data_IF_782268948324
#
_entry.id   IF_782268948324
#
_cell.length_a   1.000
_cell.length_b   1.000
_cell.length_c   1.000
_cell.angle_alpha   90.00
_cell.angle_beta   90.00
_cell.angle_gamma   90.00
#
_symmetry.space_group_name_H-M   'P 1'
#
loop_
_entity.id
_entity.type
_entity.pdbx_description
1 polymer ?
#
# COMPACT_ATOMS: atom_id res chain seq x y z
N UNK A 1 -4.86 -35.28 5.10
CA UNK A 1 -5.30 -34.27 5.54
C UNK A 1 -5.68 -33.34 4.02
N UNK A 2 -7.22 -33.28 4.57
CA UNK A 2 -8.25 -32.32 3.84
C UNK A 2 -7.59 -31.04 3.84
N UNK A 3 -7.42 -30.45 2.08
CA UNK A 3 -7.03 -28.76 2.07
C UNK A 3 -8.42 -28.11 2.39
N UNK A 4 -8.48 -27.09 3.16
CA UNK A 4 -9.46 -26.28 3.02
C UNK A 4 -9.58 -24.78 3.22
N UNK A 5 -8.19 -24.19 3.16
CA UNK A 5 -7.80 -22.73 2.94
C UNK A 5 -6.61 -22.94 2.02
N UNK A 6 -6.50 -21.82 0.76
CA UNK A 6 -6.15 -21.00 0.54
C UNK A 6 -5.62 -19.64 0.71
N UNK A 7 -4.14 -19.23 0.13
CA UNK A 7 -3.49 -18.12 0.65
C UNK A 7 -3.15 -17.61 -0.76
N UNK A 8 -3.55 -16.54 -0.88
CA UNK A 8 -2.82 -15.75 -2.12
C UNK A 8 -2.55 -14.80 -1.81
N UNK A 9 -1.36 -14.17 -2.38
CA UNK A 9 -0.84 -12.78 -2.63
C UNK A 9 -1.55 -11.64 -3.75
N UNK A 10 -1.29 -10.62 -3.53
CA UNK A 10 -2.18 -10.11 -4.54
C UNK A 10 -1.46 -9.08 -5.38
N UNK A 11 -0.34 -8.34 -5.59
CA UNK A 11 0.55 -7.80 -6.07
C UNK A 11 1.17 -8.25 -7.19
N UNK A 12 1.46 -8.12 -8.70
CA UNK A 12 1.64 -9.23 -9.22
C UNK A 12 1.60 -10.73 -9.11
N UNK A 13 0.36 -11.04 -8.67
CA UNK A 13 -0.50 -12.45 -8.61
C UNK A 13 -1.47 -12.42 -9.02
N UNK A 14 -2.66 -11.40 -8.51
CA UNK A 14 -3.66 -11.18 -9.23
C UNK A 14 -4.38 -9.60 -10.45
N UNK A 15 -3.08 -9.10 -10.07
CA UNK A 15 -3.45 -7.82 -10.90
C UNK A 15 -1.71 -7.61 -11.12
N UNK A 16 -1.24 -6.58 -11.95
CA UNK A 16 -0.19 -5.29 -12.55
C UNK A 16 -0.75 -4.56 -11.40
N UNK A 17 0.12 -4.03 -10.12
CA UNK A 17 -0.23 -2.93 -9.64
C UNK A 17 0.81 -1.49 -10.03
N UNK A 18 1.73 -2.03 -11.52
CA UNK A 18 2.53 -0.65 -12.02
C UNK A 18 1.67 0.61 -12.30
N UNK A 19 0.35 0.37 -12.88
CA UNK A 19 -0.04 1.76 -13.58
C UNK A 19 -1.24 2.50 -12.24
N UNK A 20 -1.26 1.69 -11.38
CA UNK A 20 -1.93 2.35 -10.13
C UNK A 20 -0.93 2.39 -8.79
N UNK A 21 0.41 2.40 -8.73
CA UNK A 21 1.49 2.76 -8.63
C UNK A 21 1.88 3.87 -8.73
N UNK A 22 2.10 4.08 -10.37
CA UNK A 22 2.53 5.52 -11.06
C UNK A 22 1.17 6.44 -10.27
N UNK A 23 -0.19 6.36 -10.61
CA UNK A 23 -1.29 7.06 -10.49
C UNK A 23 -1.33 7.69 -9.13
N UNK A 24 -1.07 6.28 -7.87
CA UNK A 24 -1.12 6.45 -6.63
C UNK A 24 0.25 8.25 -6.42
N UNK A 25 1.30 8.00 -7.08
CA UNK A 25 2.66 9.21 -6.81
C UNK A 25 1.97 10.27 -7.65
N UNK A 26 1.49 10.37 -9.04
CA UNK A 26 0.83 11.34 -8.86
C UNK A 26 0.40 11.94 -8.44
N UNK A 27 -1.26 11.28 -7.55
CA UNK A 27 -2.22 12.11 -7.04
C UNK A 27 -1.53 12.74 -5.59
N UNK A 28 -0.49 12.02 -5.17
CA UNK A 28 -0.04 12.57 -3.95
C UNK A 28 1.51 13.65 -4.72
N UNK A 29 1.69 13.17 -5.29
CA UNK A 29 2.61 14.95 -5.39
C UNK A 29 1.92 15.88 -6.26
N UNK A 30 0.58 15.47 -6.44
CA UNK A 30 -0.88 16.76 -7.50
C UNK A 30 -0.84 17.51 -5.73
N UNK A 31 -1.48 16.51 -5.05
CA UNK A 31 -2.01 17.09 -3.73
C UNK A 31 -0.97 18.06 -2.95
N UNK A 32 0.29 17.39 -3.05
CA UNK A 32 1.69 18.34 -2.00
C UNK A 32 1.78 19.82 -2.99
N UNK A 33 1.93 19.69 -4.89
CA UNK A 33 1.83 20.52 -4.86
C UNK A 33 0.62 21.94 -5.09
N UNK A 34 -0.38 21.28 -4.45
CA UNK A 34 -1.59 22.37 -4.17
C UNK A 34 -1.48 22.95 -2.83
N UNK A 35 -1.06 22.14 -1.95
CA UNK A 35 -0.99 22.44 -0.84
C UNK A 35 -0.16 22.98 -0.09
N UNK A 36 0.99 22.45 -0.23
CA UNK A 36 2.50 22.75 -0.10
C UNK A 36 3.46 23.27 -0.97
N UNK A 37 3.12 24.30 -1.90
CA UNK A 37 4.18 24.30 -3.08
C UNK A 37 5.62 24.45 -2.73
N UNK A 38 6.23 25.10 -1.42
CA UNK A 38 7.06 25.09 -0.58
C UNK A 38 7.58 23.84 -0.69
N UNK A 39 7.15 22.72 -0.14
CA UNK A 39 7.64 21.45 0.51
C UNK A 39 8.02 20.64 -1.60
N UNK A 40 6.84 20.87 -2.41
CA UNK A 40 6.88 20.57 -3.78
C UNK A 40 8.55 20.79 -4.30
N UNK A 41 8.76 22.14 -3.97
CA UNK A 41 9.64 22.87 -4.37
C UNK A 41 10.87 22.83 -3.99
N UNK A 42 11.07 21.95 -2.58
CA UNK A 42 12.36 21.09 -2.06
C UNK A 42 12.16 19.86 -2.28
N UNK A 43 10.78 19.36 -2.63
CA UNK A 43 11.23 17.89 -2.52
C UNK A 43 10.64 17.30 -4.28
N UNK A 44 11.39 17.93 -5.23
CA UNK A 44 10.51 17.21 -6.29
C UNK A 44 10.38 15.72 -6.46
N UNK A 45 10.09 15.31 -7.71
CA UNK A 45 9.90 13.98 -7.54
C UNK A 45 11.14 12.95 -7.48
N UNK A 46 12.14 13.54 -8.04
CA UNK A 46 13.88 12.76 -7.81
C UNK A 46 14.60 13.04 -6.66
N UNK A 47 14.16 14.56 -6.03
CA UNK A 47 14.74 14.12 -4.93
C UNK A 47 13.95 13.81 -3.78
N UNK A 48 12.68 13.32 -3.69
CA UNK A 48 11.73 12.64 -2.88
C UNK A 48 12.41 11.37 -3.22
N UNK A 49 12.16 10.42 -4.13
CA UNK A 49 12.90 9.38 -4.22
C UNK A 49 13.89 9.46 -3.82
N UNK A 50 15.11 9.91 -4.25
CA UNK A 50 16.78 9.82 -3.53
C UNK A 50 16.60 9.97 -1.91
N UNK A 51 15.00 11.17 -1.32
CA UNK A 51 15.26 10.67 0.49
C UNK A 51 14.38 9.55 0.67
N UNK A 52 13.43 8.97 0.37
CA UNK A 52 12.94 8.20 0.48
C UNK A 52 14.03 6.34 0.53
N UNK A 53 15.19 6.62 -0.39
CA UNK A 53 15.65 5.55 -0.36
C UNK A 53 16.91 5.36 1.01
N UNK A 54 17.39 6.73 1.11
CA UNK A 54 18.24 7.44 2.32
C UNK A 54 17.24 6.73 3.37
N UNK A 55 16.12 7.26 3.81
CA UNK A 55 15.19 7.10 4.92
C UNK A 55 14.86 5.63 5.62
N UNK A 56 14.91 4.84 4.51
CA UNK A 56 14.87 2.83 3.97
C UNK A 56 15.76 2.66 4.64
N UNK A 57 17.34 3.43 4.80
CA UNK A 57 18.43 2.66 4.88
C UNK A 57 18.78 2.82 6.51
N UNK A 58 18.16 4.30 7.04
CA UNK A 58 17.51 5.30 8.28
C UNK A 58 17.24 4.16 9.34
N UNK A 59 16.22 3.47 8.75
CA UNK A 59 14.90 3.00 9.97
C UNK A 59 14.82 1.55 9.13
N UNK A 60 15.42 0.81 9.72
CA UNK A 60 14.96 -0.50 8.79
C UNK A 60 13.89 -1.35 9.45
N UNK A 61 13.58 -0.72 11.39
CA UNK A 61 12.59 -1.39 11.81
C UNK A 61 11.08 -1.20 10.91
N UNK A 62 10.82 -0.41 9.29
CA UNK A 62 10.02 -0.10 8.93
C UNK A 62 9.75 -0.59 7.35
N UNK A 63 10.75 -2.02 7.38
CA UNK A 63 10.89 -2.73 6.52
C UNK A 63 9.41 -3.74 6.39
N UNK A 64 8.62 -3.65 4.98
CA UNK A 64 7.77 -4.31 5.17
C UNK A 64 6.51 -3.41 5.36
N UNK A 65 6.42 -2.25 6.17
CA UNK A 65 5.70 -1.54 6.87
C UNK A 65 4.97 -0.17 5.66
N UNK A 66 4.37 -0.69 4.74
CA UNK A 66 4.73 0.13 3.26
C UNK A 66 3.51 1.67 4.16
N UNK A 67 2.67 1.50 4.56
CA UNK A 67 2.53 3.05 4.86
C UNK A 67 2.55 3.25 5.87
N UNK A 68 3.03 3.20 7.05
CA UNK A 68 3.50 3.53 8.01
C UNK A 68 4.95 4.67 7.77
N UNK A 69 5.99 3.39 6.68
CA UNK A 69 7.38 3.88 6.19
C UNK A 69 6.66 5.41 5.17
N UNK A 70 5.51 5.39 4.66
CA UNK A 70 5.18 6.38 3.11
C UNK A 70 4.48 7.91 3.96
N UNK A 71 3.65 7.62 5.38
CA UNK A 71 3.79 8.38 6.00
C UNK A 71 4.56 9.10 7.13
N UNK A 72 5.40 8.48 7.47
CA UNK A 72 6.52 8.95 8.01
C UNK A 72 7.56 9.79 7.13
N UNK A 73 7.72 9.24 6.07
CA UNK A 73 8.12 9.76 4.85
C UNK A 73 7.69 11.34 4.39
N UNK A 74 6.66 11.45 4.78
CA UNK A 74 5.51 12.41 3.90
C UNK A 74 5.50 13.56 5.12
N UNK A 75 5.48 12.95 6.40
CA UNK A 75 5.77 14.29 7.95
C UNK A 75 6.35 14.88 7.93
N UNK A 76 8.17 13.84 7.85
CA UNK A 76 9.64 14.29 7.40
C UNK A 76 9.94 15.57 6.69
N UNK A 77 9.06 15.08 4.93
CA UNK A 77 9.76 16.27 4.30
C UNK A 77 8.60 17.65 4.37
N UNK A 78 7.39 17.46 5.06
CA UNK A 78 7.03 18.51 5.68
C UNK A 78 7.14 19.55 6.52
N UNK A 79 7.62 19.08 7.62
CA UNK A 79 8.79 19.03 8.50
C UNK A 79 9.93 19.79 7.98
N UNK A 80 10.60 19.57 7.35
CA UNK A 80 12.04 20.06 6.74
C UNK A 80 11.31 21.24 5.55
N UNK A 81 10.41 20.81 5.37
CA UNK A 81 10.45 22.39 4.42
C UNK A 81 9.25 23.41 5.60
N UNK A 82 9.15 23.41 6.58
CA UNK A 82 9.13 24.67 7.32
C UNK A 82 7.65 24.12 8.17
N UNK A 83 7.47 23.68 8.06
CA UNK A 83 5.64 23.48 8.84
C UNK A 83 5.95 22.69 10.62
N UNK A 84 5.20 23.69 11.02
CA UNK A 84 5.32 23.00 12.76
C UNK A 84 4.38 21.30 12.57
N UNK A 85 4.69 20.37 13.91
CA UNK A 85 4.61 19.45 13.80
C UNK A 85 3.26 19.09 13.65
N UNK A 86 2.53 19.57 14.05
CA UNK A 86 0.86 19.39 13.97
C UNK A 86 0.33 19.64 12.19
N UNK A 87 0.49 20.39 11.88
CA UNK A 87 0.29 20.97 10.60
C UNK A 87 1.04 20.05 9.56
N UNK A 88 2.17 19.34 10.11
CA UNK A 88 2.84 18.23 8.90
C UNK A 88 2.67 17.46 9.22
N UNK A 89 2.49 17.14 10.22
CA UNK A 89 0.96 15.32 10.71
C UNK A 89 -0.24 15.57 9.82
N UNK A 90 -1.24 16.43 9.88
CA UNK A 90 -2.21 16.67 9.44
C UNK A 90 -2.03 16.37 7.52
N UNK A 91 -1.50 17.37 6.64
CA UNK A 91 -0.93 17.28 5.60
C UNK A 91 0.08 15.83 5.26
N UNK A 92 0.63 15.17 6.20
CA UNK A 92 1.20 13.71 5.57
C UNK A 92 -0.23 12.98 5.54
N UNK A 93 -1.08 13.01 6.37
CA UNK A 93 -2.43 12.27 6.09
C UNK A 93 -2.77 12.34 5.10
N UNK A 94 -3.59 13.21 4.91
CA UNK A 94 -4.23 14.26 3.84
C UNK A 94 -3.70 13.70 2.58
N UNK A 95 -2.22 13.53 2.29
CA UNK A 95 -0.87 13.44 1.28
C UNK A 95 -1.00 11.94 0.82
N UNK A 96 -0.84 11.36 2.00
CA UNK A 96 -1.07 9.77 1.76
C UNK A 96 -2.56 9.32 1.75
N UNK A 97 -3.34 10.49 2.12
CA UNK A 97 -4.77 9.75 1.62
C UNK A 97 -5.09 9.82 0.41
N UNK A 98 -4.52 10.97 -0.81
CA UNK A 98 -4.85 10.77 -1.92
C UNK A 98 -3.76 9.54 -2.77
N UNK A 99 -2.60 9.33 -2.07
CA UNK A 99 -2.18 8.08 -2.61
C UNK A 99 -2.61 6.58 -2.55
N UNK A 100 -3.15 6.67 -0.99
CA UNK A 100 -3.90 5.37 -1.10
C UNK A 100 -4.97 4.99 -1.86
N UNK A 101 -6.04 6.19 -2.11
CA UNK A 101 -6.98 6.24 -2.78
C UNK A 101 -7.17 5.71 -4.14
N UNK A 102 -5.49 6.18 -4.89
CA UNK A 102 -5.28 6.15 -6.09
C UNK A 102 -4.40 4.74 -6.24
N UNK A 103 -3.81 4.57 -5.77
CA UNK A 103 -3.00 3.28 -5.20
C UNK A 103 -4.21 2.13 -5.13
N UNK A 104 -5.01 2.25 -4.99
CA UNK A 104 -6.58 1.30 -4.37
C UNK A 104 -7.75 0.97 -5.78
N UNK A 105 -7.63 2.51 -6.60
CA UNK A 105 -8.31 2.37 -7.60
C UNK A 105 -7.90 1.71 -9.12
N UNK A 106 -8.80 1.27 -9.90
CA UNK A 106 -8.13 0.76 -11.26
C UNK A 106 -7.33 -0.65 -11.09
N UNK A 107 -7.20 -1.26 -9.78
CA UNK A 107 -6.69 -2.61 -10.26
C UNK A 107 -7.59 -3.75 -10.73
N UNK A 108 -7.23 -3.85 -12.09
CA UNK A 108 -7.85 -4.92 -12.72
C UNK A 108 -7.58 -5.91 -13.10
N UNK A 109 -7.89 -7.59 -12.24
CA UNK A 109 -7.61 -8.95 -12.41
C UNK A 109 -6.76 -9.10 -13.88
N UNK A 110 -6.26 -9.92 -13.69
CA UNK A 110 -5.47 -10.73 -14.55
C UNK A 110 -6.03 -11.48 -15.30
N UNK A 111 -6.71 -11.98 -16.90
CA UNK A 111 -7.06 -12.80 -17.49
C UNK A 111 -7.81 -14.38 -16.25
N UNK A 112 -9.12 -14.55 -16.77
CA UNK A 112 -9.42 -15.52 -15.91
C UNK A 112 -9.24 -15.72 -13.99
N UNK A 113 -8.83 -14.29 -13.59
CA UNK A 113 -8.80 -15.12 -12.03
C UNK A 113 -10.03 -14.85 -11.17
N UNK A 114 -10.80 -14.14 -11.91
CA UNK A 114 -12.05 -14.09 -11.31
C UNK A 114 -12.87 -15.53 -11.16
N UNK A 115 -13.19 -16.06 -12.33
CA UNK A 115 -13.49 -17.55 -12.66
C UNK A 115 -12.96 -18.35 -11.32
N UNK A 116 -11.43 -18.42 -11.94
CA UNK A 116 -10.72 -19.33 -11.19
C UNK A 116 -11.02 -19.03 -9.70
N UNK A 117 -10.87 -17.91 -9.02
CA UNK A 117 -11.38 -17.68 -7.60
C UNK A 117 -12.63 -17.89 -7.29
N UNK A 118 -13.92 -17.47 -8.12
CA UNK A 118 -15.70 -18.18 -8.15
C UNK A 118 -15.62 -20.16 -7.68
N UNK A 119 -14.55 -20.20 -8.95
CA UNK A 119 -14.72 -22.44 -8.65
C UNK A 119 -14.01 -22.12 -7.42
N UNK A 120 -12.82 -21.87 -7.18
CA UNK A 120 -11.82 -22.00 -5.57
C UNK A 120 -13.06 -22.08 -4.73
N UNK A 121 -13.84 -21.14 -4.37
CA UNK A 121 -14.54 -20.52 -3.10
C UNK A 121 -15.53 -21.44 -3.39
N UNK A 122 -15.95 -22.38 -4.02
CA UNK A 122 -16.84 -23.42 -3.68
C UNK A 122 -16.25 -24.61 -3.19
N UNK A 123 -15.01 -24.60 -2.88
CA UNK A 123 -14.46 -25.58 -1.80
C UNK A 123 -13.85 -25.30 -1.21
N UNK A 124 -12.66 -24.12 -1.07
CA UNK A 124 -11.99 -23.82 -0.08
C UNK A 124 -12.32 -22.27 0.56
N UNK A 125 -11.59 -21.70 1.98
CA UNK A 125 -11.80 -20.73 1.98
C UNK A 125 -10.33 -19.89 1.67
N UNK A 126 -11.04 -18.67 0.90
CA UNK A 126 -10.06 -18.06 0.36
C UNK A 126 -9.76 -16.53 1.22
N UNK A 127 -7.77 -16.81 1.54
CA UNK A 127 -7.51 -15.44 2.20
C UNK A 127 -6.62 -14.68 1.34
N UNK A 128 -6.17 -13.08 1.35
CA UNK A 128 -5.19 -12.97 1.35
C UNK A 128 -4.18 -12.54 1.90
N UNK A 129 -3.20 -12.52 1.80
CA UNK A 129 -1.88 -11.88 2.51
C UNK A 129 -1.06 -11.38 1.42
N UNK A 130 -0.83 -9.75 1.92
CA UNK A 130 -0.25 -8.64 1.37
C UNK A 130 1.11 -8.27 1.48
N UNK A 131 2.64 -7.96 1.14
CA UNK A 131 2.47 -6.79 1.78
C UNK A 131 2.91 -6.02 0.93
N UNK A 132 1.75 -6.01 0.29
CA UNK A 132 1.11 -4.15 -0.22
C UNK A 132 0.39 -3.37 0.95
N UNK A 133 0.01 -2.96 0.10
CA UNK A 133 -1.23 -2.00 0.97
C UNK A 133 -2.37 -1.30 0.50
N UNK A 134 -2.81 -2.33 -1.14
CA UNK A 134 -3.79 -1.62 -1.54
C UNK A 134 -5.55 -2.46 -0.51
N UNK A 135 -5.87 -1.42 -0.99
CA UNK A 135 -7.68 -1.78 -0.66
C UNK A 135 -8.35 -2.44 -1.55
N UNK A 136 -8.98 -3.71 -0.89
CA UNK A 136 -10.00 -4.65 -1.82
C UNK A 136 -11.12 -4.20 -1.58
N UNK A 137 -11.91 -2.88 -0.72
CA UNK A 137 -13.19 -2.58 -0.94
C UNK A 137 -12.80 -0.96 -1.80
N UNK A 138 -12.29 -0.43 -1.97
CA UNK A 138 -11.85 0.47 -3.09
C UNK A 138 -11.68 0.01 -4.58
N UNK A 139 -10.67 -1.16 -3.96
CA UNK A 139 -10.37 -1.97 -6.06
C UNK A 139 -11.54 -2.74 -5.92
N UNK A 140 -12.80 -3.18 -5.08
CA UNK A 140 -13.63 -3.82 -5.80
C UNK A 140 -14.16 -5.36 -5.62
N UNK A 141 -12.76 -5.83 -5.06
CA UNK A 141 -12.20 -7.15 -4.92
C UNK A 141 -12.92 -7.73 -3.59
N UNK A 142 -13.00 -7.10 -2.64
CA UNK A 142 -13.40 -7.83 -1.37
C UNK A 142 -14.21 -9.09 -1.40
N UNK A 143 -14.94 -9.25 -2.25
CA UNK A 143 -15.73 -10.15 -2.25
C UNK A 143 -15.14 -11.62 -2.93
N UNK A 144 -14.18 -11.61 -3.55
CA UNK A 144 -12.87 -12.75 -3.70
C UNK A 144 -12.38 -13.37 -2.32
N UNK A 145 -12.28 -12.84 -1.30
CA UNK A 145 -11.91 -13.54 -0.04
C UNK A 145 -12.63 -13.19 1.37
N UNK A 146 -12.44 -14.03 2.14
CA UNK A 146 -13.39 -14.00 3.49
C UNK A 146 -12.44 -12.95 4.08
N UNK A 147 -11.15 -12.52 4.31
CA UNK A 147 -10.00 -12.19 5.02
C UNK A 147 -9.46 -11.62 4.48
N UNK A 148 -8.77 -10.24 4.69
CA UNK A 148 -7.42 -9.92 3.82
C UNK A 148 -6.47 -9.84 4.74
N UNK A 149 -4.90 -10.04 5.13
CA UNK A 149 -4.18 -9.71 6.01
C UNK A 149 -2.88 -9.02 5.24
N UNK A 150 -2.63 -7.86 5.94
CA UNK A 150 -1.54 -6.89 5.69
C UNK A 150 -0.14 -7.22 6.29
N UNK A 151 0.67 -6.71 5.56
CA UNK A 151 1.81 -6.16 6.50
C UNK A 151 1.73 -4.94 7.58
N UNK A 152 0.94 -4.47 7.08
CA UNK A 152 0.68 -3.15 8.03
C UNK A 152 0.24 -3.57 9.28
N UNK A 153 -0.28 -4.41 9.51
CA UNK A 153 -1.12 -5.12 10.68
C UNK A 153 0.04 -5.89 11.44
N UNK A 154 0.71 -6.86 10.68
CA UNK A 154 1.77 -8.55 10.69
C UNK A 154 2.56 -8.09 10.44
N UNK A 155 3.69 -8.99 10.85
CA UNK A 155 5.40 -9.32 10.27
C UNK A 155 5.05 -9.01 8.72
N UNK A 156 5.91 -8.56 7.66
CA UNK A 156 5.80 -8.89 6.34
C UNK A 156 6.08 -10.17 6.43
N UNK A 157 5.68 -10.72 5.03
CA UNK A 157 6.26 -12.08 4.37
C UNK A 157 7.74 -11.72 3.69
N UNK A 158 8.58 -13.04 4.02
CA UNK A 158 8.22 -14.22 4.72
C UNK A 158 7.92 -14.63 6.20
N UNK A 159 7.81 -13.49 6.76
CA UNK A 159 7.48 -14.00 8.42
C UNK A 159 6.48 -14.87 8.35
N UNK A 160 6.24 -16.02 9.47
CA UNK A 160 5.05 -16.84 9.28
C UNK A 160 3.68 -16.27 10.21
N UNK A 161 4.23 -14.97 10.61
CA UNK A 161 3.18 -14.07 11.39
C UNK A 161 1.42 -14.04 10.67
N UNK A 162 1.63 -13.64 9.26
CA UNK A 162 0.34 -13.71 8.27
C UNK A 162 -0.31 -15.38 8.32
N UNK A 163 0.93 -16.09 7.61
CA UNK A 163 0.23 -17.27 7.75
C UNK A 163 -0.55 -17.81 8.41
N UNK A 164 0.36 -17.90 10.27
CA UNK A 164 -0.40 -18.29 11.63
C UNK A 164 -2.00 -17.99 11.54
N UNK A 165 -1.67 -16.38 11.40
CA UNK A 165 -3.26 -15.51 11.30
C UNK A 165 -4.18 -16.20 10.05
N UNK A 166 -4.35 -16.69 9.34
CA UNK A 166 -4.70 -17.31 8.54
C UNK A 166 -5.81 -18.85 9.15
N UNK A 167 -4.67 -19.26 9.88
CA UNK A 167 -5.26 -19.97 10.27
C UNK A 167 -6.18 -20.13 11.12
#
# INVERSE_FOLDING_TARGET
MTLRLITFDLDHTLWDPTDALIAAEQAMFGWINEHSPVTASFYPPEKFHAYKKDLAAAYPELTGKVSEFRFQLLRRIFLQSGHDSDTARRMAQDAFAAFYQARSTGLTLFENVADVMAELKESYTLIALTNGNADLDIAGHTHLFERHLKADDYAAKPSPDMFEAAI
#
